data_IF_104514174755
#
_entry.id   IF_104514174755
#
_cell.length_a   1.000
_cell.length_b   1.000
_cell.length_c   1.000
_cell.angle_alpha   90.00
_cell.angle_beta   90.00
_cell.angle_gamma   90.00
#
_symmetry.space_group_name_H-M   'P 1'
#
loop_
_entity.id
_entity.type
_entity.pdbx_description
1 polymer ?
#
# COMPACT_ATOMS: atom_id res chain seq x y z
N UNK A 1 -28.26 -20.88 -35.52
CA UNK A 1 -29.62 -19.65 -34.10
C UNK A 1 -28.87 -18.49 -33.88
N UNK A 2 -29.43 -17.13 -34.36
CA UNK A 2 -28.68 -15.90 -34.01
C UNK A 2 -28.34 -15.86 -32.49
N UNK A 3 -26.85 -15.72 -32.75
CA UNK A 3 -26.50 -15.22 -31.27
C UNK A 3 -27.07 -14.46 -30.46
N UNK A 4 -27.47 -14.51 -29.38
CA UNK A 4 -28.37 -13.66 -28.64
C UNK A 4 -27.32 -12.54 -28.65
N UNK A 5 -27.43 -11.11 -28.50
CA UNK A 5 -27.23 -10.19 -28.86
C UNK A 5 -26.07 -9.83 -27.34
N UNK A 6 -24.66 -9.71 -27.63
CA UNK A 6 -23.97 -9.00 -25.93
C UNK A 6 -24.42 -7.86 -25.66
N UNK A 7 -24.66 -8.12 -24.44
CA UNK A 7 -25.12 -6.52 -23.71
C UNK A 7 -24.50 -5.87 -22.62
N UNK A 8 -24.11 -4.84 -22.16
CA UNK A 8 -23.29 -4.64 -21.85
C UNK A 8 -23.38 -4.94 -20.37
N UNK A 9 -24.79 -5.41 -19.76
CA UNK A 9 -24.62 -6.30 -18.82
C UNK A 9 -23.76 -7.20 -18.46
N UNK A 10 -23.64 -7.70 -19.91
CA UNK A 10 -22.95 -9.35 -19.61
C UNK A 10 -21.63 -8.75 -20.04
N UNK A 11 -21.34 -7.89 -20.87
CA UNK A 11 -19.48 -7.52 -20.49
C UNK A 11 -19.67 -6.88 -19.21
N UNK A 12 -20.31 -6.32 -18.43
CA UNK A 12 -19.53 -5.32 -16.84
C UNK A 12 -19.39 -6.83 -16.35
N UNK A 13 -20.40 -7.76 -16.31
CA UNK A 13 -20.36 -8.98 -15.23
C UNK A 13 -19.07 -9.55 -15.67
N UNK A 14 -18.45 -10.02 -16.64
CA UNK A 14 -17.02 -10.69 -17.45
C UNK A 14 -16.12 -9.69 -16.23
N UNK A 15 -16.03 -8.11 -16.81
CA UNK A 15 -15.58 -7.34 -16.16
C UNK A 15 -15.21 -7.98 -14.39
N UNK A 16 -15.63 -8.12 -13.90
CA UNK A 16 -15.73 -8.36 -12.30
C UNK A 16 -15.04 -9.31 -11.91
N UNK A 17 -14.68 -10.25 -12.81
CA UNK A 17 -13.08 -10.76 -13.15
C UNK A 17 -11.87 -10.20 -13.13
N UNK A 18 -11.42 -9.27 -13.71
CA UNK A 18 -10.30 -8.60 -13.92
C UNK A 18 -10.61 -7.43 -12.99
N UNK A 19 -9.52 -8.17 -11.96
CA UNK A 19 -8.37 -7.92 -10.61
C UNK A 19 -7.63 -6.46 -10.95
N UNK A 20 -7.60 -5.65 -10.24
CA UNK A 20 -6.79 -4.74 -9.98
C UNK A 20 -5.51 -5.32 -8.84
N UNK A 21 -4.24 -5.92 -9.63
CA UNK A 21 -3.79 -6.15 -8.69
C UNK A 21 -3.25 -5.42 -7.16
N UNK A 22 -3.00 -4.12 -7.69
CA UNK A 22 -2.50 -2.74 -6.56
C UNK A 22 -3.54 -2.85 -6.04
N UNK A 23 -4.83 -2.84 -6.04
CA UNK A 23 -6.14 -2.72 -5.05
C UNK A 23 -6.53 -3.88 -4.81
N UNK A 24 -6.49 -5.11 -5.43
CA UNK A 24 -6.78 -5.67 -5.18
C UNK A 24 -8.32 -6.21 -5.18
N UNK A 25 -9.02 -5.85 -5.73
CA UNK A 25 -10.55 -5.47 -6.06
C UNK A 25 -10.78 -5.87 -7.95
N UNK A 26 -11.77 -5.90 -8.03
CA UNK A 26 -11.99 -6.04 -9.62
C UNK A 26 -12.22 -4.44 -9.84
N UNK A 27 -12.27 -4.32 -11.24
CA UNK A 27 -11.81 -2.94 -11.73
C UNK A 27 -13.49 -1.96 -12.17
N UNK A 28 -14.64 -3.13 -12.20
CA UNK A 28 -15.69 -2.70 -11.88
C UNK A 28 -16.53 -1.66 -10.83
N UNK A 29 -15.86 -2.41 -9.55
CA UNK A 29 -16.62 -2.30 -8.19
C UNK A 29 -15.22 -0.91 -7.83
N UNK A 30 -14.33 -0.84 -8.23
CA UNK A 30 -13.49 -0.07 -8.37
C UNK A 30 -13.72 1.89 -9.21
N UNK A 31 -14.80 1.00 -9.69
CA UNK A 31 -15.29 2.39 -10.40
C UNK A 31 -14.28 3.03 -11.58
N UNK A 32 -13.16 1.99 -12.39
CA UNK A 32 -12.58 1.99 -13.24
C UNK A 32 -13.29 2.07 -14.68
N UNK A 33 -13.88 1.04 -14.79
CA UNK A 33 -14.87 1.31 -16.05
C UNK A 33 -16.00 2.27 -16.05
N UNK A 34 -16.07 3.27 -17.49
CA UNK A 34 -16.54 4.37 -17.26
C UNK A 34 -17.46 4.32 -18.08
N UNK A 35 -16.97 3.66 -19.55
CA UNK A 35 -18.26 3.88 -20.74
C UNK A 35 -17.49 2.09 -21.17
N UNK A 36 -18.94 1.43 -21.98
CA UNK A 36 -18.86 0.22 -22.41
C UNK A 36 -19.91 0.25 -23.96
N UNK A 37 -19.74 0.55 -25.01
CA UNK A 37 -19.90 0.40 -25.97
C UNK A 37 -19.92 -1.17 -26.76
N UNK A 38 -21.32 -0.64 -27.72
CA UNK A 38 -21.23 -2.30 -28.18
C UNK A 38 -22.19 -2.13 -29.52
N UNK A 39 -21.35 -1.92 -30.20
CA UNK A 39 -21.65 -1.71 -32.07
C UNK A 39 -22.85 -2.87 -31.77
N UNK A 40 -23.76 -2.77 -32.70
CA UNK A 40 -25.25 -3.54 -32.83
C UNK A 40 -25.26 -4.45 -34.44
N UNK A 41 -24.02 -3.45 -35.12
CA UNK A 41 -24.04 -4.11 -36.49
C UNK A 41 -22.80 -5.26 -36.85
N UNK A 42 -22.10 -5.37 -35.43
CA UNK A 42 -20.59 -6.53 -35.84
C UNK A 42 -20.57 -6.77 -34.68
N UNK A 43 -21.02 -6.46 -33.49
CA UNK A 43 -20.31 -7.24 -32.17
C UNK A 43 -19.00 -6.30 -31.70
N UNK A 44 -18.11 -5.37 -31.99
CA UNK A 44 -17.18 -4.87 -31.24
C UNK A 44 -17.69 -3.89 -30.58
N UNK A 45 -16.95 -4.17 -29.24
CA UNK A 45 -16.81 -4.12 -28.16
C UNK A 45 -15.89 -3.09 -27.77
N UNK A 46 -16.29 -1.53 -27.43
CA UNK A 46 -15.14 -0.75 -26.67
C UNK A 46 -15.39 -0.49 -25.83
N UNK A 47 -14.25 -0.74 -24.29
CA UNK A 47 -14.48 -0.37 -23.26
C UNK A 47 -13.25 0.60 -23.01
N UNK A 48 -13.84 1.81 -22.06
CA UNK A 48 -12.93 3.07 -21.62
C UNK A 48 -12.78 2.38 -19.99
N UNK A 49 -11.24 2.43 -19.64
CA UNK A 49 -10.95 2.12 -18.00
C UNK A 49 -10.20 3.24 -18.15
N UNK A 50 -10.90 4.30 -16.72
CA UNK A 50 -9.80 4.57 -16.17
C UNK A 50 -8.78 4.69 -15.46
N UNK A 51 -7.58 5.27 -15.42
CA UNK A 51 -6.34 4.93 -14.23
C UNK A 51 -6.22 5.69 -13.23
N UNK A 52 -5.49 5.47 -12.09
CA UNK A 52 -5.17 6.50 -11.29
C UNK A 52 -4.33 7.18 -11.83
N UNK A 53 -3.15 6.76 -12.75
CA UNK A 53 -2.35 7.65 -13.56
C UNK A 53 -1.98 6.71 -14.95
N UNK A 54 -1.91 7.75 -15.75
CA UNK A 54 -1.49 7.69 -17.23
C UNK A 54 -0.28 6.69 -17.61
N UNK A 55 0.74 6.51 -16.19
CA UNK A 55 1.72 5.80 -16.27
C UNK A 55 2.07 4.66 -15.51
N UNK A 56 0.23 3.66 -15.51
CA UNK A 56 0.28 2.96 -14.78
C UNK A 56 0.73 1.48 -15.21
N UNK A 57 1.84 1.02 -14.63
CA UNK A 57 3.14 -0.14 -15.12
C UNK A 57 2.03 -1.64 -15.15
N UNK A 58 0.55 -1.58 -14.84
CA UNK A 58 -0.37 -2.73 -14.75
C UNK A 58 -1.22 -2.73 -16.24
N UNK A 59 -1.11 -1.51 -16.75
CA UNK A 59 -2.18 -0.90 -17.86
C UNK A 59 -2.53 -2.05 -18.93
N UNK A 60 -0.54 -3.25 -19.71
CA UNK A 60 -0.81 -4.02 -20.28
C UNK A 60 -1.39 -5.02 -19.63
N UNK A 61 -1.06 -6.05 -18.58
CA UNK A 61 -2.24 -6.66 -17.60
C UNK A 61 -3.50 -6.48 -18.19
N UNK A 62 -3.83 -5.48 -17.72
CA UNK A 62 -4.99 -4.87 -17.02
C UNK A 62 -6.04 -5.20 -18.74
N UNK A 63 -5.59 -4.67 -19.77
CA UNK A 63 -5.79 -4.63 -21.03
C UNK A 63 -5.90 -6.00 -21.68
N UNK A 64 -4.93 -6.96 -21.27
CA UNK A 64 -4.49 -8.66 -21.49
C UNK A 64 -6.21 -9.30 -20.95
N UNK A 65 -6.65 -8.66 -19.80
CA UNK A 65 -7.52 -9.65 -18.94
C UNK A 65 -8.61 -9.16 -19.85
N UNK A 66 -8.68 -7.90 -20.09
CA UNK A 66 -10.15 -7.32 -20.24
C UNK A 66 -10.65 -8.13 -21.41
N UNK A 67 -9.69 -7.54 -22.49
CA UNK A 67 -9.13 -8.47 -24.11
C UNK A 67 -9.99 -9.78 -24.18
N UNK A 68 -9.21 -10.42 -23.06
CA UNK A 68 -8.92 -12.24 -23.12
C UNK A 68 -10.59 -12.66 -22.18
N UNK A 69 -11.23 -11.58 -21.68
CA UNK A 69 -12.75 -11.49 -21.00
C UNK A 69 -14.16 -11.30 -21.43
N UNK A 70 -13.88 -10.41 -22.08
CA UNK A 70 -15.06 -9.91 -23.05
C UNK A 70 -14.68 -10.39 -24.24
N UNK A 71 -13.85 -11.04 -24.94
CA UNK A 71 -13.75 -12.05 -26.24
C UNK A 71 -14.61 -13.24 -25.96
N UNK A 72 -14.48 -13.50 -24.77
CA UNK A 72 -14.92 -15.12 -24.46
C UNK A 72 -16.48 -15.13 -24.67
N UNK A 73 -17.39 -13.95 -24.60
CA UNK A 73 -18.58 -13.78 -24.48
C UNK A 73 -19.12 -14.35 -26.41
N UNK A 74 -20.08 -14.84 -25.86
CA UNK A 74 -20.74 -14.81 -27.24
C UNK A 74 -21.13 -13.94 -28.34
N UNK A 75 -20.95 -13.86 -30.20
CA UNK A 75 -21.26 -12.58 -30.57
C UNK A 75 -19.95 -11.43 -30.21
N UNK A 76 -19.20 -11.43 -29.42
CA UNK A 76 -18.35 -10.92 -29.82
C UNK A 76 -17.34 -10.77 -30.72
N UNK A 77 -17.14 -9.70 -31.80
CA UNK A 77 -16.45 -9.74 -32.60
C UNK A 77 -14.89 -9.08 -32.66
N UNK A 78 -14.72 -8.12 -32.17
CA UNK A 78 -13.12 -7.58 -31.75
C UNK A 78 -13.35 -6.68 -30.48
N UNK A 79 -12.29 -6.40 -29.39
CA UNK A 79 -12.52 -5.85 -28.34
C UNK A 79 -11.22 -4.36 -27.99
N UNK A 80 -11.86 -3.85 -28.12
CA UNK A 80 -11.02 -2.48 -27.74
C UNK A 80 -11.18 -2.09 -27.21
N UNK A 81 -9.80 -1.34 -26.09
CA UNK A 81 -9.63 -0.79 -24.69
C UNK A 81 -8.98 0.35 -24.50
N UNK A 82 -9.46 1.43 -24.46
CA UNK A 82 -9.62 2.72 -24.28
C UNK A 82 -8.72 2.99 -22.83
N UNK A 83 -7.84 3.85 -22.83
CA UNK A 83 -7.42 4.34 -21.14
C UNK A 83 -7.53 5.39 -21.11
N UNK A 84 -8.28 6.43 -20.42
CA UNK A 84 -8.05 7.70 -19.47
C UNK A 84 -7.71 7.71 -18.27
N UNK A 85 -7.44 8.90 -17.60
CA UNK A 85 -7.39 9.78 -16.79
C UNK A 85 -8.17 9.68 -15.54
N UNK A 86 -8.30 9.09 -13.98
CA UNK A 86 -9.20 9.83 -13.28
C UNK A 86 -9.04 11.69 -12.92
N UNK A 87 -10.35 11.70 -12.48
CA UNK A 87 -10.70 13.18 -12.15
C UNK A 87 -10.06 12.54 -11.07
N UNK A 88 -9.59 14.31 -10.19
CA UNK A 88 -9.28 13.82 -8.70
C UNK A 88 -10.55 13.59 -8.03
N UNK A 89 -11.88 13.61 -8.34
CA UNK A 89 -12.99 13.47 -7.87
C UNK A 89 -12.92 11.88 -7.62
N UNK A 90 -12.92 10.52 -8.92
CA UNK A 90 -13.01 9.58 -9.25
C UNK A 90 -12.30 8.79 -8.38
N UNK A 91 -10.65 9.26 -8.34
CA UNK A 91 -9.76 9.25 -7.65
C UNK A 91 -9.86 9.29 -6.20
N UNK A 92 -10.82 10.47 -5.50
CA UNK A 92 -11.15 9.99 -4.07
C UNK A 92 -12.15 9.13 -3.94
N UNK A 93 -12.99 9.01 -5.03
CA UNK A 93 -14.32 7.65 -4.51
C UNK A 93 -13.81 6.54 -4.75
N UNK A 94 -12.89 6.32 -5.88
CA UNK A 94 -12.43 5.33 -5.64
C UNK A 94 -11.56 4.72 -4.25
N UNK A 95 -10.78 5.35 -3.69
CA UNK A 95 -10.15 5.30 -2.66
C UNK A 95 -11.20 4.83 -1.30
N UNK A 96 -12.28 5.79 -1.11
CA UNK A 96 -13.07 5.65 -0.59
C UNK A 96 -14.05 4.09 -0.56
N UNK A 97 -13.81 4.01 -1.63
CA UNK A 97 -14.60 2.73 -1.90
C UNK A 97 -13.34 1.24 -1.80
N UNK A 98 -12.24 1.27 -1.84
CA UNK A 98 -11.07 0.83 -1.33
C UNK A 98 -10.82 0.37 -0.10
N UNK A 99 -11.17 1.72 0.65
CA UNK A 99 -11.33 1.54 2.12
C UNK A 99 -12.17 0.97 2.81
N UNK A 100 -13.35 1.12 2.59
CA UNK A 100 -14.61 0.46 2.71
C UNK A 100 -14.77 -1.30 2.79
N UNK A 101 -13.87 -1.16 1.70
CA UNK A 101 -14.16 -2.92 1.24
C UNK A 101 -12.66 -3.59 2.26
N UNK A 102 -11.49 -2.95 1.98
CA UNK A 102 -10.56 -3.07 2.88
C UNK A 102 -10.70 -3.47 4.64
N UNK A 103 -11.88 -2.41 5.45
CA UNK A 103 -12.51 -2.42 6.47
C UNK A 103 -12.88 -3.82 6.34
N UNK A 104 -13.74 -4.25 5.79
CA UNK A 104 -14.69 -5.73 5.99
C UNK A 104 -13.92 -6.88 5.36
N UNK A 105 -13.06 -6.35 4.99
CA UNK A 105 -11.96 -7.88 4.29
C UNK A 105 -10.55 -7.63 5.19
N UNK A 106 -10.28 -7.27 6.33
CA UNK A 106 -9.31 -7.16 7.02
C UNK A 106 -8.29 -7.96 6.62
N UNK A 107 -7.10 -7.93 5.76
CA UNK A 107 -5.90 -9.09 5.88
C UNK A 107 -6.18 -9.66 7.44
N UNK A 108 -5.92 -10.77 7.61
CA UNK A 108 -5.37 -10.71 9.00
C UNK A 108 -4.52 -10.82 9.09
N UNK A 109 -3.90 -10.26 10.04
CA UNK A 109 -2.47 -9.61 10.47
C UNK A 109 -2.23 -10.07 11.86
N UNK A 110 -1.11 -10.33 12.21
CA UNK A 110 -0.72 -10.69 13.56
C UNK A 110 -0.51 -9.86 14.55
N UNK A 111 -1.10 -8.45 14.01
CA UNK A 111 -0.58 -7.00 15.09
C UNK A 111 -1.51 -7.23 15.66
N UNK A 112 -1.63 -6.87 17.31
CA UNK A 112 -2.66 -7.04 17.85
C UNK A 112 -3.49 -5.94 17.92
N UNK A 113 -5.06 -6.02 18.71
CA UNK A 113 -5.77 -4.95 17.94
C UNK A 113 -5.75 -3.31 18.94
N UNK A 114 -5.06 -3.87 20.19
CA UNK A 114 -4.52 -3.17 21.04
C UNK A 114 -3.28 -2.08 20.60
N UNK A 115 -2.32 -2.44 19.53
CA UNK A 115 -1.08 -2.11 18.91
C UNK A 115 -1.86 -0.42 18.35
N UNK A 116 -1.52 0.49 18.83
CA UNK A 116 -1.16 1.69 17.72
C UNK A 116 -0.63 1.41 16.88
N UNK A 117 -0.81 1.93 15.62
CA UNK A 117 -0.19 1.83 14.55
C UNK A 117 -0.52 3.14 13.66
N UNK A 118 1.07 3.26 13.31
CA UNK A 118 1.52 5.32 12.88
C UNK A 118 2.32 5.08 11.67
N UNK A 119 1.99 5.09 10.62
CA UNK A 119 2.69 5.30 9.33
C UNK A 119 3.51 6.95 9.38
N UNK A 120 4.76 6.73 9.31
CA UNK A 120 5.64 8.33 9.35
C UNK A 120 5.85 8.27 6.98
N UNK A 121 5.19 9.14 6.88
CA UNK A 121 5.52 9.53 5.64
C UNK A 121 5.93 10.42 5.09
N UNK A 122 5.95 10.87 4.09
CA UNK A 122 6.84 12.09 3.17
C UNK A 122 6.81 12.31 1.61
N UNK A 123 6.43 13.25 1.22
CA UNK A 123 5.95 13.89 0.12
C UNK A 123 7.55 13.24 -0.78
N UNK A 124 8.37 13.67 -0.44
CA UNK A 124 9.91 13.85 -0.91
C UNK A 124 10.76 13.28 0.00
N UNK A 125 12.20 12.32 -0.88
CA UNK A 125 13.33 12.04 0.30
C UNK A 125 14.03 13.21 0.89
N UNK A 126 14.81 12.97 2.11
CA UNK A 126 15.52 13.65 2.68
C UNK A 126 15.26 14.55 3.49
N UNK A 127 13.83 14.66 3.59
CA UNK A 127 13.09 15.46 4.48
C UNK A 127 13.31 15.10 6.42
N UNK A 128 14.12 14.18 6.31
CA UNK A 128 14.17 13.64 8.21
C UNK A 128 12.97 12.39 8.39
N UNK A 129 12.66 11.81 7.65
CA UNK A 129 11.20 11.06 8.12
C UNK A 129 11.87 9.87 8.73
N UNK A 130 12.68 9.12 8.44
CA UNK A 130 13.53 8.15 9.43
C UNK A 130 13.98 8.36 10.60
N UNK A 131 14.71 9.64 10.35
CA UNK A 131 14.71 10.42 11.70
C UNK A 131 14.17 10.70 12.54
N UNK A 132 13.11 11.35 12.27
CA UNK A 132 11.72 11.37 13.07
C UNK A 132 11.05 10.09 13.49
N UNK A 133 11.27 8.66 12.62
CA UNK A 133 10.90 7.76 13.09
C UNK A 133 11.81 7.32 14.12
N UNK A 134 12.72 7.23 14.00
CA UNK A 134 13.70 6.39 15.13
C UNK A 134 13.85 7.31 15.96
N UNK A 135 13.62 8.37 16.61
CA UNK A 135 13.85 9.15 17.23
C UNK A 135 12.58 8.91 18.31
N UNK A 136 11.40 8.55 17.31
CA UNK A 136 9.91 8.43 18.37
C UNK A 136 10.10 7.75 19.11
N UNK A 137 10.36 6.60 17.99
CA UNK A 137 10.43 4.89 18.72
C UNK A 137 11.38 5.05 20.14
N UNK A 138 12.47 5.54 20.52
CA UNK A 138 13.20 5.96 21.10
C UNK A 138 12.40 6.37 22.55
N UNK A 139 11.90 7.33 22.23
CA UNK A 139 11.64 8.68 23.15
C UNK A 139 10.23 7.43 23.64
N UNK A 140 9.61 6.32 23.12
CA UNK A 140 8.19 5.73 23.32
C UNK A 140 8.93 4.80 24.04
N UNK A 141 10.07 3.47 23.77
CA UNK A 141 10.63 3.15 24.62
C UNK A 141 10.99 3.02 25.90
N UNK A 142 11.53 5.14 26.01
CA UNK A 142 12.25 5.14 26.91
C UNK A 142 10.97 5.96 28.17
N UNK A 143 9.65 5.58 27.47
CA UNK A 143 9.03 5.86 28.49
C UNK A 143 8.24 4.49 29.21
N UNK A 144 8.81 3.29 28.82
CA UNK A 144 8.38 1.75 28.94
C UNK A 144 7.48 1.32 28.02
N UNK A 145 7.19 1.85 27.29
CA UNK A 145 6.54 1.21 26.22
C UNK A 145 7.25 0.10 25.14
N UNK A 146 6.86 -0.73 25.07
CA UNK A 146 6.80 -1.78 23.36
C UNK A 146 6.50 -1.29 22.28
N UNK A 147 7.65 -1.26 21.75
CA UNK A 147 7.40 -0.46 19.98
C UNK A 147 7.90 -1.17 19.27
N UNK A 148 6.92 -1.53 18.12
CA UNK A 148 7.64 -2.08 16.85
C UNK A 148 8.05 -1.05 15.81
N UNK A 149 9.36 -1.24 15.11
CA UNK A 149 9.51 -0.18 14.00
C UNK A 149 9.54 -1.31 12.67
N UNK A 150 8.83 -0.99 11.82
CA UNK A 150 9.51 -1.56 10.49
C UNK A 150 9.29 -0.58 9.47
N UNK A 151 11.12 -0.90 9.06
CA UNK A 151 11.34 0.08 8.06
C UNK A 151 10.68 -0.75 6.34
N UNK A 152 10.22 0.05 5.80
CA UNK A 152 9.34 -0.08 4.92
C UNK A 152 10.09 0.68 3.32
N UNK A 153 10.98 1.21 3.69
CA UNK A 153 12.04 1.83 2.71
C UNK A 153 12.90 1.22 2.26
N UNK A 154 12.12 0.07 1.04
CA UNK A 154 13.22 -0.82 0.84
C UNK A 154 14.39 -0.71 0.13
N UNK A 155 14.51 0.84 -1.06
CA UNK A 155 15.78 1.00 -1.33
C UNK A 155 17.14 2.16 -0.32
N UNK A 156 16.31 1.94 0.79
CA UNK A 156 16.97 3.29 1.34
C UNK A 156 16.71 3.10 3.19
N UNK A 157 16.46 1.71 2.85
CA UNK A 157 16.69 1.26 4.95
C UNK A 157 17.78 1.80 5.78
N UNK A 158 17.38 2.96 6.73
CA UNK A 158 18.59 3.39 7.78
C UNK A 158 17.92 2.91 9.22
N UNK A 159 16.77 2.96 9.49
CA UNK A 159 16.28 2.75 10.90
C UNK A 159 17.13 1.46 11.70
N UNK A 160 17.52 0.59 11.40
CA UNK A 160 18.52 -0.98 11.57
C UNK A 160 20.08 0.03 12.59
N UNK A 161 20.69 0.99 11.38
CA UNK A 161 21.65 1.93 11.77
C UNK A 161 21.64 2.65 13.08
N UNK A 162 20.35 3.60 12.55
CA UNK A 162 19.84 4.88 13.44
C UNK A 162 19.97 4.20 15.01
N UNK A 163 19.18 3.01 15.08
CA UNK A 163 18.78 2.51 16.04
C UNK A 163 20.02 1.53 16.90
N UNK A 164 20.68 1.27 15.92
CA UNK A 164 22.05 0.75 16.55
C UNK A 164 21.81 -0.52 17.16
N UNK A 165 20.90 -1.37 15.88
CA UNK A 165 20.22 -3.04 16.18
C UNK A 165 20.74 -3.20 15.06
N UNK A 166 21.75 -4.18 15.08
CA UNK A 166 22.71 -5.21 14.47
C UNK A 166 21.97 -6.25 14.06
N UNK A 167 21.98 -7.23 13.15
CA UNK A 167 21.70 -8.35 13.05
C UNK A 167 20.70 -8.71 11.81
N UNK A 168 20.71 -10.03 11.96
CA UNK A 168 19.42 -10.72 10.75
C UNK A 168 18.21 -11.35 11.62
N UNK A 169 16.90 -10.82 10.98
CA UNK A 169 15.94 -11.92 11.81
C UNK A 169 16.30 -13.25 11.68
N UNK A 170 15.87 -14.13 12.64
CA UNK A 170 15.97 -14.98 12.54
C UNK A 170 14.63 -16.07 12.72
N UNK A 171 14.76 -17.39 11.65
CA UNK A 171 13.62 -17.71 11.99
C UNK A 171 13.13 -18.36 13.03
N UNK A 172 11.99 -18.21 13.42
CA UNK A 172 11.36 -18.86 14.76
C UNK A 172 10.32 -19.68 14.35
N UNK A 173 9.28 -20.68 15.59
CA UNK A 173 7.96 -21.10 15.14
C UNK A 173 7.38 -20.52 16.64
N UNK A 174 6.13 -20.12 15.97
CA UNK A 174 4.91 -20.02 16.87
C UNK A 174 4.73 -21.16 17.37
N UNK A 175 3.84 -20.73 18.35
CA UNK A 175 2.87 -21.65 19.58
C UNK A 175 1.91 -22.95 18.45
N UNK A 176 2.17 -22.23 17.31
CA UNK A 176 0.85 -23.33 16.44
C UNK A 176 1.34 -24.44 15.12
N UNK A 177 3.46 -23.95 15.65
CA UNK A 177 4.32 -24.87 14.94
C UNK A 177 4.37 -23.75 13.47
N UNK A 178 4.27 -22.98 13.11
CA UNK A 178 4.14 -21.70 12.14
C UNK A 178 5.80 -21.49 11.86
N UNK A 179 5.91 -21.67 10.98
CA UNK A 179 7.34 -20.50 10.67
C UNK A 179 7.22 -19.03 10.65
N UNK A 180 7.90 -18.34 11.45
CA UNK A 180 7.90 -16.83 11.80
C UNK A 180 9.18 -16.51 11.50
N UNK A 181 9.69 -14.91 11.80
CA UNK A 181 10.87 -14.01 11.58
C UNK A 181 10.22 -13.59 12.74
N UNK A 182 11.49 -13.80 14.00
CA UNK A 182 11.57 -12.79 15.12
C UNK A 182 12.05 -11.37 14.80
N UNK A 183 11.41 -10.26 15.31
CA UNK A 183 12.09 -9.30 15.21
C UNK A 183 13.25 -8.68 15.99
N UNK A 184 14.21 -8.00 15.72
CA UNK A 184 15.73 -7.63 16.32
C UNK A 184 15.06 -6.59 17.39
N UNK A 185 15.37 -7.29 18.54
CA UNK A 185 15.04 -6.43 19.84
C UNK A 185 16.31 -6.08 20.40
N UNK A 186 15.53 -5.09 20.99
CA UNK A 186 16.79 -3.66 21.75
C UNK A 186 16.18 -3.42 23.08
N UNK A 187 16.57 -3.68 24.19
CA UNK A 187 16.05 -2.70 25.31
C UNK A 187 16.34 -1.12 25.14
N UNK A 188 15.51 -0.83 25.80
CA UNK A 188 15.74 1.00 25.62
C UNK A 188 15.17 1.88 26.59
N UNK A 189 16.09 1.81 28.09
CA UNK A 189 15.31 2.35 29.14
C UNK A 189 14.54 1.33 29.96
N UNK A 190 13.27 1.69 30.36
CA UNK A 190 12.39 0.52 30.80
C UNK A 190 11.41 0.05 29.99
N UNK A 191 11.80 0.14 28.46
CA UNK A 191 10.88 -0.49 27.37
C UNK A 191 11.85 -1.05 26.06
N UNK A 192 11.11 -1.51 24.94
CA UNK A 192 11.97 -2.42 24.21
C UNK A 192 11.33 -2.20 22.76
N UNK A 193 12.21 -1.60 21.97
CA UNK A 193 12.16 -1.92 20.71
C UNK A 193 12.08 -3.23 19.74
N UNK A 194 11.40 -3.65 18.79
CA UNK A 194 11.67 -4.80 18.25
C UNK A 194 11.48 -4.13 16.77
N UNK A 195 12.40 -4.18 15.59
CA UNK A 195 13.02 -3.52 14.58
C UNK A 195 12.34 -5.06 13.83
N UNK A 196 12.20 -4.48 12.27
CA UNK A 196 12.32 -5.25 10.94
C UNK A 196 12.78 -3.87 9.92
N UNK A 197 13.33 -4.93 9.39
CA UNK A 197 14.06 -3.86 8.55
C UNK A 197 14.40 -5.05 7.05
N UNK A 198 14.33 -4.60 5.55
CA UNK A 198 14.92 -5.50 4.46
C UNK A 198 15.78 -5.70 4.81
N UNK A 199 16.78 -5.10 5.11
CA UNK A 199 18.20 -5.16 5.44
C UNK A 199 18.63 -6.08 6.70
N UNK A 200 17.33 -6.97 7.29
CA UNK A 200 17.56 -7.43 8.36
C UNK A 200 17.23 -8.90 7.83
N UNK A 201 17.20 -9.36 6.28
CA UNK A 201 16.71 -10.18 5.92
C UNK A 201 17.61 -11.00 5.36
N UNK A 202 17.97 -12.02 5.26
CA UNK A 202 19.25 -13.03 4.92
C UNK A 202 18.65 -12.98 3.61
N UNK A 203 19.78 -12.83 2.35
CA UNK A 203 19.73 -13.10 1.30
C UNK A 203 19.40 -11.89 0.30
N UNK A 204 19.31 -10.42 0.85
CA UNK A 204 19.12 -9.50 0.12
C UNK A 204 20.77 -8.60 0.33
N UNK A 205 21.40 -9.43 -0.31
CA UNK A 205 23.41 -8.96 -0.64
C UNK A 205 23.38 -7.72 -1.07
N UNK A 206 23.88 -6.69 -0.82
CA UNK A 206 24.72 -5.61 -0.84
C UNK A 206 24.52 -5.01 -2.30
N UNK A 207 24.82 -5.88 -3.31
CA UNK A 207 24.94 -6.27 -4.61
C UNK A 207 24.00 -6.19 -5.51
N UNK A 208 22.81 -7.12 -4.91
CA UNK A 208 21.38 -6.90 -5.51
C UNK A 208 20.49 -5.32 -5.37
N UNK A 209 20.75 -5.00 -6.31
CA UNK A 209 20.00 -3.80 -6.94
C UNK A 209 18.40 -4.16 -7.34
N UNK A 210 18.01 -5.41 -6.64
CA UNK A 210 16.47 -5.71 -6.49
C UNK A 210 15.77 -4.87 -7.51
N UNK A 211 15.32 -4.66 -8.63
CA UNK A 211 14.24 -3.43 -8.75
C UNK A 211 12.97 -4.17 -8.36
N UNK A 212 12.80 -3.99 -7.09
CA UNK A 212 11.49 -4.05 -6.07
C UNK A 212 10.33 -2.85 -7.50
N UNK A 213 9.22 -3.74 -7.92
CA UNK A 213 8.65 -2.85 -8.47
C UNK A 213 6.95 -3.10 -7.57
N UNK A 214 6.92 -1.66 -7.56
CA UNK A 214 5.55 -1.56 -6.19
C UNK A 214 4.62 -2.63 -5.99
N UNK A 215 4.62 -3.53 -6.25
CA UNK A 215 3.66 -4.82 -6.05
C UNK A 215 4.64 -5.31 -5.52
N UNK A 216 5.30 -5.82 -5.11
CA UNK A 216 6.69 -6.45 -5.09
C UNK A 216 7.01 -6.09 -3.05
N UNK A 217 7.00 -4.87 -3.43
CA UNK A 217 7.16 -4.18 -1.83
C UNK A 217 5.73 -4.21 -1.15
N UNK A 218 4.44 -3.67 -1.86
CA UNK A 218 3.24 -4.44 -0.88
C UNK A 218 3.30 -5.78 -0.54
N UNK A 219 3.63 -6.70 -1.00
CA UNK A 219 3.51 -7.96 -0.47
C UNK A 219 4.96 -8.28 0.25
N UNK A 220 6.01 -7.45 0.39
CA UNK A 220 7.01 -7.95 1.34
C UNK A 220 6.38 -6.95 2.57
N UNK A 221 5.79 -5.38 2.66
CA UNK A 221 4.99 -5.13 3.42
C UNK A 221 3.93 -6.26 4.36
N UNK A 222 3.26 -7.14 3.22
CA UNK A 222 2.08 -7.93 3.49
C UNK A 222 2.50 -9.01 4.61
N UNK A 223 4.29 -9.76 4.25
CA UNK A 223 4.42 -10.64 4.75
C UNK A 223 5.12 -10.20 6.11
N UNK A 224 5.83 -8.52 5.82
CA UNK A 224 6.09 -8.32 7.40
C UNK A 224 4.88 -8.18 8.61
N UNK A 225 4.05 -7.76 7.83
CA UNK A 225 2.70 -7.90 8.84
C UNK A 225 1.92 -9.14 8.94
N UNK A 226 2.32 -10.22 8.47
CA UNK A 226 1.74 -11.33 8.57
C UNK A 226 2.86 -12.32 9.47
N UNK A 227 3.99 -12.08 8.98
CA UNK A 227 4.98 -13.39 9.09
C UNK A 227 5.96 -13.27 10.31
N UNK A 228 6.09 -11.89 10.45
CA UNK A 228 6.78 -11.24 11.58
C UNK A 228 5.89 -11.87 13.73
N UNK A 229 6.92 -12.22 13.94
CA UNK A 229 6.04 -12.61 15.51
C UNK A 229 6.55 -11.22 16.28
N UNK A 230 5.82 -10.30 15.74
CA UNK A 230 5.69 -9.24 16.50
C UNK A 230 5.43 -9.12 18.04
N UNK A 231 4.51 -10.07 18.78
CA UNK A 231 4.22 -10.29 19.78
C UNK A 231 2.94 -9.12 20.33
N UNK A 232 3.22 -8.87 21.72
CA UNK A 232 2.52 -7.84 22.17
C UNK A 232 3.08 -6.38 22.45
N UNK A 233 2.64 -5.05 21.28
CA UNK A 233 3.50 -4.19 21.33
C UNK A 233 2.13 -2.62 21.74
N UNK A 234 2.91 -1.67 22.50
CA UNK A 234 1.91 -0.54 22.72
C UNK A 234 1.96 0.04 21.01
N UNK A 235 3.14 0.13 20.59
CA UNK A 235 2.65 1.17 19.45
C UNK A 235 3.48 -0.09 18.11
N UNK A 236 3.37 0.56 16.74
CA UNK A 236 4.04 0.13 15.57
C UNK A 236 3.97 1.48 14.52
N UNK A 237 5.52 1.31 14.79
CA UNK A 237 5.56 3.07 13.71
C UNK A 237 6.25 1.82 12.24
N UNK A 238 6.08 2.46 11.28
CA UNK A 238 6.11 2.21 9.87
C UNK A 238 6.76 3.56 9.59
N UNK A 239 8.09 3.26 8.88
CA UNK A 239 8.80 4.05 8.05
C UNK A 239 8.79 3.87 6.45
N UNK A 240 7.70 4.57 6.06
CA UNK A 240 7.04 4.62 4.73
C UNK A 240 8.31 4.84 3.64
N UNK A 241 8.84 4.20 2.76
CA UNK A 241 9.39 4.90 1.38
C UNK A 241 8.76 6.08 0.96
N UNK A 242 9.58 7.34 0.83
CA UNK A 242 9.36 8.47 0.00
C UNK A 242 8.19 8.21 -1.51
N UNK A 243 7.17 9.21 -1.04
CA UNK A 243 6.34 9.40 -2.83
C UNK A 243 5.93 8.30 -3.22
N UNK A 244 5.08 7.42 -2.54
CA UNK A 244 4.50 6.11 -3.15
C UNK A 244 3.57 5.73 -2.72
N UNK A 245 2.57 6.94 -3.54
CA UNK A 245 1.17 6.69 -3.18
C UNK A 245 0.64 4.62 -3.09
N UNK A 246 0.99 3.57 -3.91
CA UNK A 246 0.55 2.56 -3.63
C UNK A 246 1.31 1.79 -2.76
N UNK A 247 2.16 2.01 -2.03
CA UNK A 247 2.39 1.27 -0.77
C UNK A 247 1.06 1.88 0.27
N UNK A 248 1.20 3.44 0.20
CA UNK A 248 0.26 3.70 1.16
C UNK A 248 -1.08 3.18 0.78
N UNK A 249 -1.50 3.08 0.16
CA UNK A 249 -2.60 2.07 -0.48
C UNK A 249 -2.71 0.90 -0.08
N UNK A 250 -1.26 -0.08 -0.21
CA UNK A 250 -1.29 -1.18 0.03
C UNK A 250 -1.83 -1.07 1.70
N UNK A 251 -0.74 -0.41 2.17
CA UNK A 251 -0.68 -0.42 3.99
C UNK A 251 -2.04 0.19 4.40
N UNK A 252 -2.94 0.97 3.37
CA UNK A 252 -4.44 1.38 3.82
C UNK A 252 -5.40 0.17 4.18
N UNK A 253 -5.24 -0.79 3.06
CA UNK A 253 -5.74 -2.13 2.88
C UNK A 253 -5.70 -3.18 4.01
N UNK A 254 -4.05 -3.06 4.26
CA UNK A 254 -3.83 -3.82 5.54
C UNK A 254 -4.13 -3.95 6.81
N UNK A 255 -3.92 -2.39 6.82
CA UNK A 255 -3.52 -1.89 8.13
C UNK A 255 -4.70 -0.63 8.01
N UNK A 256 -6.15 -0.98 8.26
CA UNK A 256 -7.21 0.17 7.85
C UNK A 256 -7.64 0.90 8.89
N UNK A 257 -6.61 0.92 10.35
CA UNK A 257 -6.48 1.72 11.68
C UNK A 257 -5.25 2.24 11.59
N UNK A 258 -4.43 2.73 10.74
CA UNK A 258 -2.97 3.21 10.74
C UNK A 258 -3.26 4.89 10.71
N UNK A 259 -2.87 5.46 11.69
CA UNK A 259 -2.76 6.68 11.56
C UNK A 259 -1.72 7.38 10.63
N UNK A 260 -1.58 8.21 10.62
CA UNK A 260 -0.52 8.97 9.43
C UNK A 260 -0.11 9.96 10.13
N UNK A 261 1.47 10.52 10.28
CA UNK A 261 2.28 11.53 10.11
C UNK A 261 2.90 12.03 8.85
N UNK A 262 2.84 12.76 8.52
CA UNK A 262 3.48 13.41 7.27
C UNK A 262 4.51 14.15 7.49
N UNK A 263 5.93 14.11 7.19
CA UNK A 263 7.03 14.62 7.43
C UNK A 263 7.64 15.75 6.47
N UNK A 264 7.76 17.20 6.42
CA UNK A 264 7.99 17.56 5.20
C UNK A 264 9.06 18.81 6.11
N UNK A 265 9.76 19.73 4.99
CA UNK A 265 10.33 20.56 5.18
C UNK A 265 9.70 21.89 4.77
N UNK A 266 9.74 23.10 5.52
CA UNK A 266 9.67 24.62 5.50
C UNK A 266 9.31 24.74 3.73
N UNK A 267 10.14 24.15 2.91
CA UNK A 267 10.29 24.45 1.61
C UNK A 267 8.81 24.54 0.82
N UNK A 268 8.66 25.49 0.12
CA UNK A 268 7.20 25.64 -0.67
C UNK A 268 6.57 24.14 -1.63
N UNK A 269 7.40 23.93 -2.49
CA UNK A 269 7.85 22.70 -3.04
C UNK A 269 7.53 21.56 -2.03
N UNK A 270 8.28 21.04 -1.13
CA UNK A 270 7.97 20.12 -0.46
C UNK A 270 6.43 19.90 0.54
N UNK A 271 6.18 21.31 0.57
CA UNK A 271 4.86 21.41 1.27
C UNK A 271 3.88 21.33 0.05
N UNK A 272 4.33 21.35 -0.71
CA UNK A 272 2.95 21.53 -1.84
C UNK A 272 2.99 19.77 -2.39
N UNK A 273 3.69 18.68 -2.45
CA UNK A 273 4.28 17.24 -2.38
C UNK A 273 3.56 16.73 -0.93
N UNK A 274 3.89 17.11 0.07
CA UNK A 274 3.45 16.47 1.66
C UNK A 274 1.83 16.87 1.62
N UNK A 275 1.51 17.53 0.97
CA UNK A 275 -0.22 18.01 0.84
C UNK A 275 -1.16 17.11 -0.17
N UNK A 276 -0.28 16.71 -1.00
CA UNK A 276 -0.80 15.51 -1.76
C UNK A 276 -0.57 14.32 -1.13
N UNK A 277 0.53 14.20 -0.52
CA UNK A 277 0.48 12.87 0.03
C UNK A 277 -0.24 12.49 0.80
N UNK A 278 -0.78 13.99 1.81
CA UNK A 278 -2.07 14.07 2.87
C UNK A 278 -3.77 14.25 2.35
N UNK A 279 -3.41 13.53 1.23
CA UNK A 279 -5.12 13.20 0.53
C UNK A 279 -5.07 11.76 0.84
N UNK A 280 -4.29 11.28 1.18
CA UNK A 280 -4.16 10.15 1.85
C UNK A 280 -5.49 9.79 2.46
N UNK A 281 -5.92 8.80 2.95
CA UNK A 281 -6.91 8.42 3.90
C UNK A 281 -6.98 7.65 5.01
N UNK A 282 -6.17 7.63 5.89
CA UNK A 282 -5.89 7.47 6.93
C UNK A 282 -6.30 8.87 8.05
N UNK A 283 -7.02 8.99 9.06
CA UNK A 283 -7.29 10.20 10.01
C UNK A 283 -5.87 11.01 10.09
N UNK A 284 -5.42 12.21 9.16
CA UNK A 284 -4.37 13.26 9.36
C UNK A 284 -4.85 13.66 10.61
N UNK A 285 -4.15 13.51 11.93
CA UNK A 285 -4.76 14.26 13.35
C UNK A 285 -3.33 15.31 13.11
N UNK A 286 -3.29 15.95 12.24
CA UNK A 286 -2.16 17.59 12.21
C UNK A 286 -2.78 18.45 12.94
N UNK A 287 -2.28 17.75 14.34
CA UNK A 287 -2.43 18.87 15.60
C UNK A 287 -1.03 19.55 15.66
N UNK A 288 -1.00 20.24 14.12
CA UNK A 288 0.03 21.82 14.57
C UNK A 288 -0.34 22.76 15.24
N UNK A 289 0.08 23.46 16.75
CA UNK A 289 -0.37 24.28 17.66
C UNK A 289 -0.10 25.56 16.56
N UNK A 290 -1.29 26.43 15.97
CA UNK A 290 -0.73 27.70 15.23
C UNK A 290 0.23 28.44 15.70
N UNK A 291 0.96 28.35 17.14
CA UNK A 291 1.70 29.45 17.84
C UNK A 291 3.55 28.93 16.71
N UNK A 292 3.68 28.03 15.84
CA UNK A 292 4.73 28.12 14.93
C UNK A 292 5.01 28.55 13.67
N UNK A 293 4.00 29.41 13.49
CA UNK A 293 4.34 30.29 12.16
C UNK A 293 4.75 31.68 12.53
N UNK A 294 5.77 31.70 12.86
CA UNK A 294 6.98 32.74 12.85
C UNK A 294 8.00 32.63 11.80
#
# INVERSE_FOLDING_TARGET
MPANPVTEEAVRNVLLGVIDPELGDNIVDLGMVQVIEISPQNGDVDVTIALTTAGCPLRAQIMKDIKRRVASLPGVAEVRVHFGEMTAEQKKGLMARARWKARDNAVVTDIPATTRIVAIASGKGGVGKSSVTANLAAQLAQRGLTVGVLDADIGGFSIPGMQGVEGRVQGVKDEAGRARFAPLEKPVGPGLLKVVSMGSIEGTGEDQAIMWRGFMLNRAVQHFLEDVAWGDMDYLLIDMPPGTADIQMGLARMLPRTEVVIVTTPALAAQQVAARAATWPARATCGWPESSRT
#
